data_IF_238338140610
#
_entry.id   IF_238338140610
#
_cell.length_a   1.000
_cell.length_b   1.000
_cell.length_c   1.000
_cell.angle_alpha   90.00
_cell.angle_beta   90.00
_cell.angle_gamma   90.00
#
_symmetry.space_group_name_H-M   'P 1'
#
loop_
_entity.id
_entity.type
_entity.pdbx_description
1 polymer ?
#
# COMPACT_ATOMS: atom_id res chain seq x y z
N UNK A 1 0.18 8.22 -16.59
CA UNK A 1 1.29 8.45 -16.09
C UNK A 1 1.16 10.84 -16.15
N UNK A 2 0.73 11.06 -14.95
CA UNK A 2 0.47 12.75 -15.55
C UNK A 2 0.46 13.45 -13.82
N UNK A 3 0.62 14.78 -14.10
CA UNK A 3 1.27 15.37 -12.85
C UNK A 3 -0.38 15.43 -12.06
N UNK A 4 0.41 15.34 -10.71
CA UNK A 4 -0.69 15.54 -9.33
C UNK A 4 -0.50 16.83 -8.08
N UNK A 5 -1.03 17.10 -7.42
CA UNK A 5 -1.16 18.40 -7.09
C UNK A 5 -1.80 17.72 -5.25
N UNK A 6 -0.83 18.18 -4.32
CA UNK A 6 -1.33 18.27 -2.93
C UNK A 6 -0.36 19.30 -1.96
N UNK A 7 -1.20 20.22 -1.53
CA UNK A 7 -1.03 21.14 -0.77
C UNK A 7 -0.50 20.36 1.31
N UNK A 8 0.89 20.45 0.82
CA UNK A 8 1.85 20.07 2.03
C UNK A 8 2.71 20.27 2.08
N UNK A 9 3.34 20.64 3.52
CA UNK A 9 4.61 21.32 3.33
C UNK A 9 6.43 20.13 2.90
N UNK A 10 6.28 21.28 1.76
CA UNK A 10 7.93 20.57 1.09
C UNK A 10 9.01 20.24 2.21
N UNK A 11 9.11 18.77 1.45
CA UNK A 11 10.28 18.16 2.10
C UNK A 11 11.01 16.96 1.28
N UNK A 12 12.21 16.58 1.26
CA UNK A 12 13.00 16.31 -0.15
C UNK A 12 11.93 15.00 -0.67
N UNK A 13 11.47 14.43 -1.76
CA UNK A 13 10.59 13.36 -1.66
C UNK A 13 9.12 13.87 -1.93
N UNK A 14 9.14 15.18 -1.37
CA UNK A 14 7.91 15.40 -1.30
C UNK A 14 7.20 16.82 -1.59
N UNK A 15 7.12 16.56 -2.92
CA UNK A 15 6.86 18.23 -3.95
C UNK A 15 4.85 18.40 -3.87
N UNK A 16 4.83 20.00 -4.07
CA UNK A 16 3.86 20.26 -4.34
C UNK A 16 3.03 19.73 -5.60
N UNK A 17 3.75 19.53 -6.52
CA UNK A 17 3.52 19.43 -7.96
C UNK A 17 4.54 17.86 -8.24
N UNK A 18 4.06 16.94 -8.52
CA UNK A 18 4.72 15.44 -8.71
C UNK A 18 3.83 14.94 -9.61
N UNK A 19 4.69 13.85 -10.15
CA UNK A 19 4.40 12.80 -11.71
C UNK A 19 3.91 11.77 -10.78
N UNK A 20 3.06 10.81 -11.24
CA UNK A 20 2.32 9.77 -10.92
C UNK A 20 2.43 9.05 -12.20
N UNK A 21 3.10 7.68 -12.00
CA UNK A 21 2.02 6.85 -12.93
C UNK A 21 1.59 5.37 -12.52
N UNK A 22 0.44 4.97 -13.11
CA UNK A 22 -0.57 3.55 -12.39
C UNK A 22 -1.58 3.03 -13.29
N UNK A 23 -1.96 2.16 -12.66
CA UNK A 23 -2.89 0.99 -13.35
C UNK A 23 -3.35 0.54 -12.54
N UNK A 24 -4.77 0.69 -12.81
CA UNK A 24 -6.16 0.45 -12.32
C UNK A 24 -6.87 -0.92 -13.60
N UNK A 25 -7.34 -1.81 -12.90
CA UNK A 25 -7.87 -3.01 -13.20
C UNK A 25 -9.80 -2.88 -12.42
N UNK A 26 -10.64 -2.84 -13.52
CA UNK A 26 -11.50 -2.35 -12.80
C UNK A 26 -12.64 -3.72 -13.57
N UNK A 27 -13.34 -3.89 -12.60
CA UNK A 27 -14.41 -5.45 -12.97
C UNK A 27 -14.66 -6.14 -11.24
N UNK A 28 -14.84 -7.38 -11.45
CA UNK A 28 -14.98 -7.71 -10.30
C UNK A 28 -14.17 -8.11 -9.65
N UNK A 29 -14.36 -8.54 -8.04
CA UNK A 29 -12.75 -9.21 -7.29
C UNK A 29 -12.61 -10.23 -7.76
N UNK A 30 -11.32 -10.54 -7.25
CA UNK A 30 -10.58 -11.76 -7.45
C UNK A 30 -9.08 -11.87 -7.29
N UNK A 31 -8.69 -12.34 -6.36
CA UNK A 31 -7.52 -12.45 -5.86
C UNK A 31 -6.25 -12.72 -6.98
N UNK A 32 -7.01 -13.32 -8.30
CA UNK A 32 -5.67 -13.14 -9.29
C UNK A 32 -5.31 -11.88 -9.74
N UNK A 33 -6.19 -11.22 -10.19
CA UNK A 33 -6.08 -9.60 -10.37
C UNK A 33 -5.36 -8.87 -9.36
N UNK A 34 -5.48 -8.95 -8.16
CA UNK A 34 -4.62 -8.78 -7.23
C UNK A 34 -3.46 -9.07 -7.38
N UNK A 35 -2.83 -10.87 -7.31
CA UNK A 35 -1.49 -10.90 -7.56
C UNK A 35 -1.33 -10.28 -9.11
N UNK A 36 -1.65 -9.98 -10.14
CA UNK A 36 -1.23 -9.40 -11.33
C UNK A 36 -1.16 -8.29 -11.40
N UNK A 37 -2.00 -7.71 -10.45
CA UNK A 37 -1.26 -6.22 -10.16
C UNK A 37 -0.24 -5.92 -9.67
N UNK A 38 0.07 -7.07 -8.52
CA UNK A 38 1.41 -7.02 -7.75
C UNK A 38 2.86 -7.25 -8.88
N UNK A 39 2.17 -8.23 -9.25
CA UNK A 39 2.99 -9.49 -10.13
C UNK A 39 4.05 -7.79 -11.59
N UNK A 40 3.15 -6.74 -11.64
CA UNK A 40 3.37 -5.87 -12.62
C UNK A 40 4.06 -4.57 -11.89
N UNK A 41 4.09 -4.67 -10.89
CA UNK A 41 5.15 -3.67 -10.07
C UNK A 41 6.21 -4.17 -10.05
N UNK A 42 6.54 -5.92 -9.46
CA UNK A 42 7.40 -6.46 -9.01
C UNK A 42 8.43 -6.22 -10.57
N UNK A 43 7.38 -6.79 -11.67
CA UNK A 43 8.52 -6.93 -12.80
C UNK A 43 8.70 -5.61 -13.29
N UNK A 44 8.17 -4.38 -12.85
CA UNK A 44 8.84 -3.04 -13.34
C UNK A 44 9.68 -2.75 -12.33
N UNK A 45 9.66 -3.29 -10.79
CA UNK A 45 10.93 -2.53 -10.48
C UNK A 45 12.38 -3.83 -10.76
N UNK A 46 11.63 -5.10 -11.11
CA UNK A 46 13.32 -5.48 -12.08
C UNK A 46 13.73 -5.22 -13.44
N UNK A 47 12.66 -4.33 -14.28
CA UNK A 47 13.18 -3.92 -15.03
C UNK A 47 14.35 -2.90 -15.05
N UNK A 48 13.70 -2.27 -14.28
CA UNK A 48 14.25 -0.99 -13.41
C UNK A 48 15.79 -1.30 -12.75
N UNK A 49 16.25 -2.51 -12.12
CA UNK A 49 17.17 -2.92 -11.62
C UNK A 49 16.83 -2.46 -9.36
N UNK A 50 15.99 -2.25 -9.63
CA UNK A 50 15.74 -1.64 -8.31
C UNK A 50 15.31 -2.79 -7.14
N UNK A 51 15.93 -3.00 -6.43
CA UNK A 51 15.56 -3.69 -4.95
C UNK A 51 14.86 -3.42 -4.04
N UNK A 52 13.66 -3.75 -3.56
CA UNK A 52 12.69 -3.38 -3.27
C UNK A 52 12.69 -4.37 -2.26
N UNK A 53 11.48 -4.05 -0.92
CA UNK A 53 10.71 -4.40 0.31
C UNK A 53 9.49 -4.59 -0.30
N UNK A 54 8.91 -5.92 -0.49
CA UNK A 54 6.92 -5.88 -0.80
C UNK A 54 6.13 -6.08 0.80
N UNK A 55 5.43 -5.11 1.08
CA UNK A 55 4.95 -5.09 2.38
C UNK A 55 3.39 -5.57 2.12
N UNK A 56 2.28 -6.15 2.51
CA UNK A 56 0.84 -6.33 2.14
C UNK A 56 0.34 -6.28 3.29
N UNK A 57 -1.32 -6.15 3.29
CA UNK A 57 -2.04 -6.12 4.28
C UNK A 57 -3.70 -6.66 3.93
N UNK A 58 -3.93 -7.42 4.28
CA UNK A 58 -5.83 -7.78 4.20
C UNK A 58 -6.44 -6.71 5.35
N UNK A 59 -6.35 -6.06 5.06
CA UNK A 59 -7.66 -4.64 5.85
C UNK A 59 -9.37 -5.31 5.92
N UNK A 60 -9.66 -6.97 5.16
CA UNK A 60 -11.03 -7.00 4.53
C UNK A 60 -12.29 -5.97 4.52
N UNK A 61 -13.01 -6.43 3.87
CA UNK A 61 -14.12 -5.81 3.49
C UNK A 61 -15.34 -4.95 5.06
N UNK A 62 -16.33 -3.89 4.68
CA UNK A 62 -16.41 -3.34 5.96
C UNK A 62 -17.94 -3.89 6.71
N UNK A 63 -18.32 -4.91 6.58
CA UNK A 63 -18.84 -6.17 7.20
C UNK A 63 -17.48 -6.38 8.61
N UNK A 64 -16.90 -6.80 8.31
CA UNK A 64 -15.50 -7.63 8.92
C UNK A 64 -15.15 -6.36 9.54
N UNK A 65 -14.80 -5.45 9.03
CA UNK A 65 -14.57 -4.13 9.71
C UNK A 65 -15.20 -3.36 10.51
N UNK A 66 -16.28 -3.23 10.31
CA UNK A 66 -17.64 -2.99 11.52
C UNK A 66 -17.36 -3.57 12.86
N UNK A 67 -17.57 -5.01 12.50
CA UNK A 67 -17.36 -5.66 13.61
C UNK A 67 -15.89 -5.95 14.39
N UNK A 68 -14.92 -5.13 13.64
CA UNK A 68 -13.72 -5.50 14.66
C UNK A 68 -13.76 -4.02 15.02
N UNK A 69 -14.11 -2.82 14.84
CA UNK A 69 -14.24 -1.84 15.10
C UNK A 69 -15.21 -1.45 16.29
N UNK A 70 -16.44 -2.73 16.42
CA UNK A 70 -17.11 -2.26 17.43
C UNK A 70 -16.25 -2.99 19.02
N UNK A 71 -16.00 -3.74 18.67
CA UNK A 71 -14.87 -4.68 19.64
C UNK A 71 -13.84 -3.89 19.95
N UNK A 72 -12.89 -3.60 18.85
CA UNK A 72 -11.85 -2.63 19.27
C UNK A 72 -11.98 -0.97 20.43
N UNK A 73 -13.61 -0.86 20.03
CA UNK A 73 -14.18 0.51 20.96
C UNK A 73 -14.10 -0.06 21.97
N UNK A 74 -14.85 -1.43 22.27
CA UNK A 74 -15.24 -1.68 23.70
C UNK A 74 -14.04 -1.65 24.99
N UNK A 75 -12.82 -2.66 23.79
CA UNK A 75 -11.49 -2.51 24.51
C UNK A 75 -10.76 -1.42 24.90
N UNK A 76 -10.85 -0.35 23.96
CA UNK A 76 -10.20 0.85 24.29
C UNK A 76 -10.82 1.80 25.33
N UNK A 77 -12.21 1.75 25.07
CA UNK A 77 -13.06 2.10 26.31
C UNK A 77 -12.95 1.90 27.91
N UNK A 78 -12.03 0.38 28.03
CA UNK A 78 -11.63 0.07 29.32
C UNK A 78 -10.92 0.65 29.97
N UNK A 79 -9.73 1.28 29.15
CA UNK A 79 -8.61 1.87 28.84
C UNK A 79 -9.03 3.42 28.50
N UNK A 80 -10.06 4.13 28.74
CA UNK A 80 -10.18 5.92 28.12
C UNK A 80 -9.47 7.04 28.99
N UNK A 81 -9.31 6.72 30.29
CA UNK A 81 -8.71 8.13 31.24
C UNK A 81 -7.22 7.46 30.73
N UNK A 82 -6.64 6.38 30.40
CA UNK A 82 -4.86 6.17 30.24
C UNK A 82 -4.98 6.84 28.93
N UNK A 83 -5.58 6.81 27.93
CA UNK A 83 -5.64 7.14 26.76
C UNK A 83 -5.26 8.79 26.62
N UNK A 84 -3.89 9.07 25.39
CA UNK A 84 -4.27 11.18 25.25
C UNK A 84 -5.54 11.77 25.00
N UNK A 85 -5.57 12.90 25.37
CA UNK A 85 -6.97 13.56 24.98
C UNK A 85 -7.46 13.59 23.56
N UNK A 86 -6.19 13.13 22.40
CA UNK A 86 -6.62 13.62 21.00
C UNK A 86 -6.91 11.86 20.76
N UNK A 87 -6.54 10.44 21.42
CA UNK A 87 -7.05 9.17 21.66
C UNK A 87 -8.52 9.48 22.34
N UNK A 88 -8.85 9.72 23.44
CA UNK A 88 -9.95 10.04 23.69
C UNK A 88 -11.16 11.02 23.01
N UNK A 89 -10.58 11.74 22.45
CA UNK A 89 -11.67 12.59 21.27
C UNK A 89 -11.83 11.39 19.86
N UNK A 90 -11.32 10.84 19.63
CA UNK A 90 -10.58 9.90 18.43
C UNK A 90 -12.40 8.44 18.74
N UNK A 91 -11.73 8.34 20.11
CA UNK A 91 -12.75 7.18 20.24
C UNK A 91 -14.13 7.51 20.28
N UNK A 92 -14.37 8.80 21.25
CA UNK A 92 -15.95 9.50 21.12
C UNK A 92 -16.87 9.79 19.59
N UNK A 93 -15.50 10.36 18.49
CA UNK A 93 -15.95 10.18 17.56
C UNK A 93 -15.98 9.23 16.43
N UNK A 94 -15.98 8.06 16.48
CA UNK A 94 -15.90 6.47 16.39
C UNK A 94 -14.43 6.85 15.27
N UNK A 95 -13.81 7.61 14.85
CA UNK A 95 -12.01 7.38 14.80
C UNK A 95 -11.14 6.25 15.28
N UNK A 96 -11.96 4.89 15.75
CA UNK A 96 -11.26 4.10 16.70
C UNK A 96 -9.72 3.70 15.99
N UNK A 97 -9.45 3.62 14.87
CA UNK A 97 -8.18 2.74 14.63
C UNK A 97 -7.30 3.66 14.56
N UNK A 98 -7.77 5.04 14.39
CA UNK A 98 -6.59 6.41 14.75
C UNK A 98 -5.81 5.64 15.69
N UNK A 99 -6.22 5.26 16.70
CA UNK A 99 -5.98 5.47 18.01
C UNK A 99 -4.38 4.37 18.16
N UNK A 100 -5.02 3.14 17.10
CA UNK A 100 -3.94 2.17 17.12
C UNK A 100 -2.23 2.79 16.65
N UNK A 101 -2.34 4.31 15.78
CA UNK A 101 -1.40 4.65 15.23
C UNK A 101 -0.57 5.90 15.88
N UNK A 102 -1.31 6.18 16.87
CA UNK A 102 -1.20 7.32 17.90
C UNK A 102 -0.10 7.27 18.07
N UNK A 103 1.11 8.29 17.96
CA UNK A 103 2.79 8.18 18.64
C UNK A 103 2.59 8.39 19.69
N UNK A 104 2.25 8.18 21.12
CA UNK A 104 2.14 8.03 22.29
C UNK A 104 1.28 6.89 22.72
N UNK A 105 0.27 6.73 21.97
CA UNK A 105 -0.58 6.02 22.79
C UNK A 105 -0.42 4.69 22.21
N UNK A 106 -0.04 4.39 21.02
CA UNK A 106 0.44 3.29 20.39
C UNK A 106 1.84 2.46 21.11
N UNK A 107 2.46 2.99 21.77
CA UNK A 107 3.29 2.60 22.33
C UNK A 107 3.01 1.74 24.13
N UNK A 108 1.74 2.09 24.29
CA UNK A 108 1.12 1.78 25.62
C UNK A 108 0.72 0.16 25.17
N UNK A 109 0.95 -0.77 26.19
CA UNK A 109 1.05 -2.18 26.41
C UNK A 109 -0.68 -3.02 25.98
N UNK A 110 -1.33 -2.22 26.53
CA UNK A 110 -3.38 -2.79 26.16
C UNK A 110 -2.92 -2.26 24.53
N UNK A 111 -2.58 -1.20 24.08
CA UNK A 111 -2.82 -1.01 22.62
C UNK A 111 -2.05 -2.02 22.07
N UNK A 112 -0.79 -2.36 22.13
CA UNK A 112 0.04 -3.58 21.45
C UNK A 112 -0.95 -4.82 21.81
N UNK A 113 -1.45 -4.93 22.35
CA UNK A 113 -2.40 -6.10 23.07
C UNK A 113 -3.64 -6.32 22.71
N UNK A 114 -3.94 -4.99 21.83
CA UNK A 114 -5.34 -5.05 21.15
C UNK A 114 -5.72 -6.02 20.64
N UNK A 115 -7.14 -6.12 20.72
CA UNK A 115 -7.53 -7.45 19.13
C UNK A 115 -7.20 -6.91 17.76
N UNK A 116 -6.69 -7.78 17.38
CA UNK A 116 -6.82 -7.92 15.96
C UNK A 116 -7.72 -7.78 14.84
N UNK A 117 -7.32 -7.19 13.46
CA UNK A 117 -8.10 -7.20 12.31
C UNK A 117 -8.16 -9.11 12.09
N UNK A 118 -7.34 -9.58 12.20
CA UNK A 118 -7.26 -10.60 11.60
C UNK A 118 -8.09 -11.69 12.94
N UNK A 119 -8.51 -11.42 13.56
CA UNK A 119 -8.87 -12.11 14.59
C UNK A 119 -10.22 -11.88 14.52
N UNK A 120 -11.14 -11.67 13.27
CA UNK A 120 -12.13 -11.57 12.89
C UNK A 120 -12.13 -11.64 11.72
N UNK A 121 -11.78 -12.39 11.01
CA UNK A 121 -11.47 -12.63 9.37
C UNK A 121 -12.64 -13.40 9.36
N UNK A 122 -13.46 -13.77 8.08
CA UNK A 122 -14.66 -15.01 7.85
C UNK A 122 -13.78 -15.77 7.14
N UNK A 123 -14.47 -17.27 6.93
CA UNK A 123 -13.75 -18.24 5.76
C UNK A 123 -12.94 -17.80 4.80
N UNK A 124 -13.96 -16.56 4.51
CA UNK A 124 -13.44 -15.93 3.05
C UNK A 124 -12.14 -15.07 3.02
N UNK A 125 -11.97 -14.46 4.16
CA UNK A 125 -11.19 -13.38 4.37
C UNK A 125 -9.75 -14.57 4.12
N UNK A 126 -10.04 -15.49 5.23
CA UNK A 126 -8.79 -16.24 5.25
C UNK A 126 -8.22 -17.05 3.88
N UNK A 127 -8.99 -17.52 3.17
CA UNK A 127 -9.10 -18.09 2.02
C UNK A 127 -8.56 -17.72 1.05
N UNK A 128 -9.10 -15.85 0.87
CA UNK A 128 -8.55 -15.08 0.21
C UNK A 128 -6.95 -14.75 0.43
N UNK A 129 -6.25 -14.53 1.62
CA UNK A 129 -5.36 -14.36 2.21
C UNK A 129 -4.03 -15.38 1.82
N UNK A 130 -4.77 -16.58 2.11
CA UNK A 130 -3.85 -18.03 1.76
C UNK A 130 -3.52 -18.08 0.70
N UNK A 131 -4.52 -17.84 -0.41
CA UNK A 131 -4.45 -17.81 -2.06
C UNK A 131 -3.63 -16.46 -2.48
N UNK A 132 -3.65 -15.32 -1.68
CA UNK A 132 -2.52 -14.52 -2.14
C UNK A 132 -1.06 -14.98 -1.66
N UNK A 133 -0.99 -15.64 -0.78
CA UNK A 133 0.13 -15.73 0.05
C UNK A 133 0.63 -16.80 -0.95
N UNK A 134 -0.29 -17.19 -1.32
CA UNK A 134 0.03 -19.14 -2.17
C UNK A 134 0.97 -18.56 -3.73
N UNK A 135 0.17 -17.52 -4.20
CA UNK A 135 0.58 -17.08 -5.48
C UNK A 135 1.68 -16.61 -5.41
N UNK A 136 1.67 -15.30 -4.43
CA UNK A 136 3.08 -14.90 -4.00
C UNK A 136 4.42 -15.70 -3.50
N UNK A 137 4.21 -16.89 -3.10
CA UNK A 137 4.99 -18.12 -2.95
C UNK A 137 5.67 -18.88 -4.27
N UNK A 138 4.77 -18.81 -5.38
CA UNK A 138 5.48 -19.46 -6.87
C UNK A 138 6.57 -18.17 -7.26
N UNK A 139 7.17 -16.99 -6.71
CA UNK A 139 7.86 -16.76 -7.32
C UNK A 139 9.40 -16.68 -6.56
N UNK A 140 10.04 -17.61 -7.40
CA UNK A 140 10.90 -17.82 -6.37
C UNK A 140 12.11 -16.36 -5.71
N UNK A 141 12.86 -17.06 -4.95
CA UNK A 141 13.23 -15.25 -4.57
C UNK A 141 12.62 -14.06 -3.82
N UNK A 142 11.28 -14.29 -4.30
CA UNK A 142 10.72 -13.11 -3.57
C UNK A 142 10.59 -12.88 -1.85
N UNK A 143 10.87 -11.99 -1.70
CA UNK A 143 10.99 -11.38 -0.23
C UNK A 143 9.74 -10.71 -0.13
N UNK A 144 8.65 -10.87 0.67
CA UNK A 144 7.32 -9.82 1.26
C UNK A 144 7.18 -10.34 2.53
N UNK A 145 6.39 -9.41 3.17
CA UNK A 145 5.53 -9.48 4.70
C UNK A 145 4.62 -9.42 4.72
N UNK A 146 4.13 -9.47 5.14
CA UNK A 146 2.09 -9.58 5.42
C UNK A 146 2.41 -8.30 6.94
N UNK A 147 2.18 -6.85 6.91
CA UNK A 147 2.54 -6.20 8.12
C UNK A 147 0.91 -5.67 8.53
N UNK A 148 0.32 -5.68 9.44
CA UNK A 148 -1.00 -5.44 9.81
C UNK A 148 -0.81 -3.71 9.92
N UNK A 149 0.08 -3.14 9.71
CA UNK A 149 0.87 -1.15 10.01
C UNK A 149 0.22 -0.89 8.45
N UNK A 150 0.86 -1.52 7.71
CA UNK A 150 0.34 -1.23 6.42
C UNK A 150 -1.05 -0.91 5.94
N UNK A 151 -0.98 0.58 6.54
CA UNK A 151 -2.30 0.88 6.19
C UNK A 151 -2.87 1.80 4.69
N UNK A 152 -3.16 2.64 3.97
CA UNK A 152 -3.37 3.60 3.03
C UNK A 152 -4.20 4.63 3.54
N UNK A 153 -3.93 5.86 3.07
CA UNK A 153 -4.22 7.08 3.60
C UNK A 153 -5.52 7.01 3.20
N UNK A 154 -6.14 6.71 2.21
CA UNK A 154 -7.65 7.38 1.26
C UNK A 154 -8.06 5.93 2.10
N UNK A 155 -9.25 6.17 2.86
CA UNK A 155 -10.23 5.55 3.17
C UNK A 155 -11.31 4.69 2.40
N UNK A 156 -11.17 4.51 1.14
CA UNK A 156 -12.08 3.89 0.20
C UNK A 156 -11.26 2.34 0.08
N UNK A 157 -10.33 2.21 0.21
CA UNK A 157 -9.49 0.86 0.53
C UNK A 157 -10.07 -0.41 1.25
N UNK A 158 -10.24 -1.47 0.96
CA UNK A 158 -10.61 -2.56 1.26
C UNK A 158 -9.94 -3.79 0.89
N UNK A 159 -10.42 -4.72 1.38
CA UNK A 159 -9.49 -5.87 1.02
C UNK A 159 -8.14 -6.20 0.52
N UNK A 160 -7.11 -5.99 0.09
CA UNK A 160 -5.68 -6.34 -0.30
C UNK A 160 -5.24 -4.59 -0.42
N UNK A 161 -4.12 -4.44 0.52
CA UNK A 161 -3.65 -3.23 0.31
C UNK A 161 -1.79 -3.54 0.45
N UNK A 162 -1.45 -2.94 -0.48
CA UNK A 162 0.35 -2.67 -0.79
C UNK A 162 1.08 -1.45 -0.84
N UNK A 163 2.64 -1.87 -0.30
CA UNK A 163 3.47 -0.97 -0.22
C UNK A 163 4.51 -1.61 -0.94
N UNK A 164 5.27 -0.49 -1.70
CA UNK A 164 6.37 -1.36 -2.07
C UNK A 164 7.79 0.32 -1.71
N UNK A 165 8.78 -0.45 -0.87
CA UNK A 165 10.09 0.33 -0.61
C UNK A 165 11.47 0.21 -1.62
N UNK A 166 12.13 1.06 -1.52
CA UNK A 166 13.56 0.96 -1.74
C UNK A 166 13.97 0.14 -0.92
N UNK A 167 14.47 -1.13 -1.50
CA UNK A 167 15.35 -1.80 -0.17
C UNK A 167 16.64 -0.79 0.16
N UNK A 168 16.87 -0.76 1.54
CA UNK A 168 18.24 -0.32 1.98
C UNK A 168 18.17 1.07 1.83
N UNK A 169 16.82 2.14 1.42
CA UNK A 169 16.87 3.47 1.54
C UNK A 169 17.14 3.90 2.55
N UNK A 170 17.81 4.92 2.57
CA UNK A 170 17.80 6.33 4.26
C UNK A 170 16.85 7.29 4.15
N UNK A 171 16.34 7.05 2.69
CA UNK A 171 15.03 8.09 3.20
C UNK A 171 14.38 8.13 3.98
N UNK A 172 13.77 8.87 5.02
CA UNK A 172 12.54 8.67 5.83
C UNK A 172 11.62 8.33 4.83
N UNK A 173 11.45 8.38 4.03
CA UNK A 173 10.17 8.02 2.87
C UNK A 173 10.88 7.30 2.20
N UNK A 174 10.91 5.85 2.17
CA UNK A 174 11.29 5.07 1.10
C UNK A 174 10.09 4.13 0.07
N UNK A 175 8.80 4.34 0.36
CA UNK A 175 7.83 4.06 -0.12
C UNK A 175 7.51 4.64 -1.41
N UNK A 176 7.51 3.87 -2.61
CA UNK A 176 7.94 4.29 -4.13
C UNK A 176 6.62 3.85 -4.78
N UNK A 177 5.82 2.80 -4.29
CA UNK A 177 4.64 2.52 -4.88
C UNK A 177 3.69 2.35 -3.87
N UNK A 178 2.33 2.54 -4.01
CA UNK A 178 1.25 2.28 -3.12
C UNK A 178 0.15 2.07 -3.78
N UNK A 179 -0.54 0.69 -3.40
CA UNK A 179 -1.52 0.03 -4.23
C UNK A 179 -2.25 -0.30 -3.02
N UNK A 180 -3.98 -1.69 -4.33
CA UNK A 180 -5.00 -2.14 -3.16
C UNK A 180 -6.07 -1.93 -3.89
N UNK A 181 -6.72 -2.78 -3.32
CA UNK A 181 -8.49 -2.87 -3.79
C UNK A 181 -9.33 -2.12 -3.30
N UNK A 182 -10.04 -1.45 -3.81
CA UNK A 182 -11.03 -0.38 -3.40
C UNK A 182 -12.10 -0.92 -4.00
N UNK A 183 -13.16 -1.91 -3.42
CA UNK A 183 -14.19 -2.58 -4.24
C UNK A 183 -15.35 -1.49 -4.53
N UNK A 184 -15.41 -0.87 -3.18
CA UNK A 184 -16.98 0.41 -3.77
C UNK A 184 -16.79 1.89 -3.96
N UNK A 185 -15.67 1.90 -4.48
CA UNK A 185 -15.16 3.58 -4.95
C UNK A 185 -16.08 4.07 -6.07
N UNK A 186 -16.15 2.93 -7.19
CA UNK A 186 -17.33 3.32 -8.33
C UNK A 186 -18.87 3.26 -7.98
N UNK A 187 -19.15 2.93 -7.23
CA UNK A 187 -20.56 2.75 -6.35
C UNK A 187 -20.54 3.93 -5.31
N UNK A 188 -19.30 4.17 -4.64
CA UNK A 188 -19.80 5.56 -4.02
C UNK A 188 -19.43 6.73 -5.10
N UNK A 189 -19.25 6.80 -6.40
CA UNK A 189 -19.07 8.04 -6.96
C UNK A 189 -20.35 7.58 -7.59
N UNK A 190 -21.92 7.15 -7.24
CA UNK A 190 -22.71 6.94 -8.31
C UNK A 190 -22.80 6.02 -9.57
N UNK A 191 -21.78 5.09 -9.99
CA UNK A 191 -21.19 4.14 -10.58
C UNK A 191 -21.87 2.76 -10.63
N UNK A 192 -21.73 1.87 -11.00
CA UNK A 192 -22.14 0.92 -11.08
C UNK A 192 -21.50 -0.47 -9.72
N UNK A 193 -21.67 -0.70 -9.64
CA UNK A 193 -21.69 -2.24 -8.68
C UNK A 193 -20.30 -2.29 -9.29
N UNK A 194 -19.04 -2.43 -9.10
CA UNK A 194 -17.94 -2.72 -9.81
C UNK A 194 -16.43 -2.52 -9.25
N UNK A 195 -15.88 -3.65 -8.69
CA UNK A 195 -14.82 -3.62 -8.00
C UNK A 195 -13.64 -2.74 -8.78
N UNK A 196 -12.79 -2.67 -8.01
CA UNK A 196 -10.93 -2.37 -8.57
C UNK A 196 -10.53 -2.68 -8.15
N UNK A 197 -9.11 -2.48 -8.78
CA UNK A 197 -7.21 -2.89 -7.62
C UNK A 197 -6.53 -1.92 -9.05
N UNK A 198 -5.62 -1.44 -7.94
CA UNK A 198 -4.27 -0.63 -9.02
C UNK A 198 -3.44 -0.07 -7.89
N UNK A 199 -2.51 0.56 -8.54
CA UNK A 199 -1.25 1.22 -7.74
C UNK A 199 -1.11 2.27 -8.54
N UNK A 200 -0.76 3.31 -7.20
CA UNK A 200 0.13 4.46 -8.07
C UNK A 200 1.81 4.48 -7.64
N UNK A 201 2.95 4.88 -8.73
CA UNK A 201 4.02 5.04 -8.33
C UNK A 201 4.45 6.49 -8.68
N UNK A 202 5.12 6.82 -7.67
CA UNK A 202 5.81 8.32 -7.73
C UNK A 202 7.28 7.73 -8.81
N UNK A 203 7.15 8.68 -9.68
CA UNK A 203 7.68 8.61 -10.66
C UNK A 203 9.15 9.62 -10.15
N UNK A 204 9.21 10.43 -9.95
CA UNK A 204 10.05 11.47 -9.43
C UNK A 204 10.70 10.82 -8.15
N UNK A 205 10.03 9.87 -7.33
CA UNK A 205 11.37 9.39 -6.63
C UNK A 205 11.51 8.27 -6.90
N UNK A 206 11.06 7.31 -8.33
CA UNK A 206 12.25 6.28 -8.87
C UNK A 206 13.32 6.92 -9.57
N UNK A 207 12.78 8.55 -10.28
CA UNK A 207 13.92 8.70 -10.54
C UNK A 207 15.22 9.46 -10.01
N UNK A 208 14.88 10.24 -8.74
CA UNK A 208 15.19 10.88 -7.52
C UNK A 208 16.48 9.17 -7.30
N UNK A 209 15.65 8.33 -6.79
CA UNK A 209 16.75 7.11 -6.48
C UNK A 209 17.84 6.47 -7.52
N UNK A 210 17.29 6.49 -8.67
CA UNK A 210 18.21 5.78 -10.03
C UNK A 210 19.32 6.85 -10.31
N UNK A 211 18.92 8.23 -9.82
CA UNK A 211 20.01 9.14 -10.18
C UNK A 211 20.43 9.08 -9.15
N UNK A 212 20.72 9.07 -7.60
CA UNK A 212 21.45 9.02 -6.67
C UNK A 212 22.42 7.73 -6.74
N UNK A 213 21.92 6.42 -7.08
CA UNK A 213 22.69 5.18 -7.42
C UNK A 213 24.01 5.02 -8.70
N UNK A 214 24.32 6.16 -9.31
CA UNK A 214 25.08 6.26 -10.18
C UNK A 214 24.66 5.07 -11.29
N UNK A 215 23.73 4.34 -11.44
CA UNK A 215 22.55 3.28 -12.47
C UNK A 215 22.51 4.27 -13.50
N UNK A 216 21.97 5.32 -13.43
CA UNK A 216 22.09 6.45 -14.73
C UNK A 216 23.27 6.03 -15.53
N UNK A 217 24.42 6.13 -15.02
CA UNK A 217 25.24 6.49 -15.85
C UNK A 217 25.67 5.02 -17.04
N UNK A 218 25.93 4.09 -16.30
CA UNK A 218 26.01 2.76 -17.14
C UNK A 218 24.77 2.65 -18.20
N UNK A 219 23.44 3.07 -17.99
CA UNK A 219 22.26 2.80 -18.78
C UNK A 219 21.98 3.98 -19.66
N UNK A 220 22.33 5.24 -19.90
CA UNK A 220 22.77 5.83 -20.88
C UNK A 220 23.13 5.75 -21.69
N UNK A 221 24.56 5.05 -21.64
CA UNK A 221 25.53 4.67 -22.50
C UNK A 221 24.97 3.31 -23.23
N UNK A 222 24.16 2.88 -22.31
CA UNK A 222 23.32 2.14 -23.43
C UNK A 222 22.53 2.04 -24.56
N UNK A 223 21.50 3.09 -23.88
CA UNK A 223 20.52 3.49 -24.55
C UNK A 223 20.87 4.54 -25.88
N UNK A 224 21.82 5.33 -25.72
CA UNK A 224 22.64 6.21 -26.60
C UNK A 224 22.90 5.10 -27.49
N UNK A 225 23.69 4.15 -27.16
CA UNK A 225 24.13 3.17 -28.22
C UNK A 225 22.80 2.48 -28.61
N UNK A 226 21.50 1.96 -28.20
CA UNK A 226 19.89 1.91 -28.60
C UNK A 226 19.77 2.68 -29.75
N UNK A 227 19.84 3.72 -29.42
CA UNK A 227 19.10 4.86 -30.53
C UNK A 227 19.86 5.19 -31.77
N UNK A 228 21.75 4.56 -31.88
CA UNK A 228 22.30 4.32 -33.14
C UNK A 228 21.99 2.98 -34.07
N UNK A 229 21.01 1.95 -33.39
CA UNK A 229 20.99 0.67 -33.57
C UNK A 229 19.59 0.01 -33.51
N UNK A 230 18.88 0.46 -34.25
CA UNK A 230 17.28 0.65 -34.70
C UNK A 230 16.87 -0.77 -34.96
N UNK A 231 16.73 -1.66 -33.61
CA UNK A 231 15.89 -3.06 -33.39
C UNK A 231 15.29 -2.92 -32.78
N UNK A 232 13.81 -3.10 -32.58
CA UNK A 232 12.60 -3.87 -32.28
C UNK A 232 12.97 -4.89 -32.70
N UNK A 233 12.24 -5.41 -31.23
CA UNK A 233 12.12 -7.18 -30.68
C UNK A 233 11.60 -7.39 -29.46
N UNK A 234 9.92 -7.18 -29.75
CA UNK A 234 8.78 -7.50 -28.58
C UNK A 234 9.35 -9.09 -28.64
N UNK A 235 9.57 -9.84 -27.88
CA UNK A 235 8.72 -11.00 -27.27
C UNK A 235 8.76 -11.30 -25.75
#
# INVERSE_FOLDING_TARGET
>A
MGKVFRYERPQKGRYREFTQAGVEFVGKADFFKDLYVITLVLRLLAKLHIKYTLKLNYISNKETRKKYEETLHKYLLEYKDQLSEASQKRLETGNVFRVLDDKEDSQKDFVKNAPKLSDFYSEEDKEYVKNIKRGLDTYNGLEYQFDEQVVRGLDYYDDLVFEVSIKDSKAAQDVIIGGGRYSNLIKDLEGPETSSIGFAMGVDRVVDYLMDQEVYKEHLDKLETAHSENEYYFW
#
